data_IF_247864949533
#
_entry.id   IF_247864949533
#
_cell.length_a   1.000
_cell.length_b   1.000
_cell.length_c   1.000
_cell.angle_alpha   90.00
_cell.angle_beta   90.00
_cell.angle_gamma   90.00
#
_symmetry.space_group_name_H-M   'P 1'
#
loop_
_entity.id
_entity.type
_entity.pdbx_description
1 polymer ?
#
# COMPACT_ATOMS: atom_id res chain seq x y z
N UNK A 1 41.36 -40.39 -13.66
CA UNK A 1 40.79 -40.08 -12.06
C UNK A 1 39.90 -39.04 -12.05
N UNK A 2 38.76 -38.97 -11.29
CA UNK A 2 38.22 -37.69 -11.01
C UNK A 2 38.50 -37.17 -9.63
N UNK A 3 39.31 -36.30 -8.96
CA UNK A 3 39.58 -35.88 -8.07
C UNK A 3 39.32 -34.76 -7.30
N UNK A 4 38.38 -34.52 -6.36
CA UNK A 4 37.86 -33.77 -5.49
C UNK A 4 38.81 -33.14 -4.47
N UNK A 5 39.82 -31.88 -5.06
CA UNK A 5 40.42 -31.09 -4.60
C UNK A 5 40.19 -29.78 -3.54
N UNK A 6 40.40 -29.94 -1.99
CA UNK A 6 39.44 -28.87 -1.63
C UNK A 6 40.85 -27.89 -0.85
N UNK A 7 41.30 -26.44 -1.89
CA UNK A 7 42.14 -25.65 -1.27
C UNK A 7 41.83 -24.30 -0.19
N UNK A 8 41.94 -24.36 0.62
CA UNK A 8 41.52 -23.49 1.73
C UNK A 8 42.52 -22.19 1.11
N UNK A 9 41.96 -21.12 0.48
CA UNK A 9 42.44 -19.76 0.47
C UNK A 9 42.04 -18.83 1.60
N UNK A 10 42.11 -17.91 1.89
CA UNK A 10 41.76 -17.61 3.53
C UNK A 10 40.73 -16.69 3.35
N UNK A 11 39.93 -16.65 2.30
CA UNK A 11 38.28 -16.10 2.31
C UNK A 11 37.15 -16.78 1.71
N UNK A 12 37.74 -18.12 1.38
CA UNK A 12 36.61 -19.47 0.61
C UNK A 12 36.93 -20.87 0.31
N UNK A 13 36.07 -21.68 0.85
CA UNK A 13 36.40 -22.76 0.17
C UNK A 13 35.92 -22.96 -1.26
N UNK A 14 36.85 -22.69 -2.20
CA UNK A 14 36.35 -23.24 -3.66
C UNK A 14 36.24 -24.50 -4.40
N UNK A 15 35.02 -25.21 -4.68
CA UNK A 15 35.31 -26.77 -4.84
C UNK A 15 35.78 -26.53 -6.48
N UNK A 16 36.62 -26.99 -6.82
CA UNK A 16 37.95 -26.98 -8.03
C UNK A 16 37.29 -28.75 -8.46
N UNK A 17 36.78 -29.16 -9.86
CA UNK A 17 37.19 -30.27 -10.30
C UNK A 17 38.24 -30.24 -11.20
N UNK A 18 39.10 -31.28 -10.96
CA UNK A 18 40.76 -31.41 -11.73
C UNK A 18 39.87 -33.25 -12.24
N UNK A 19 40.34 -33.05 -13.65
CA UNK A 19 40.04 -34.00 -14.33
C UNK A 19 41.78 -34.37 -15.15
N UNK A 20 42.18 -35.29 -15.41
CA UNK A 20 43.36 -35.19 -16.31
C UNK A 20 43.03 -36.15 -17.56
N UNK A 21 42.99 -35.60 -18.87
CA UNK A 21 43.42 -36.15 -19.85
C UNK A 21 44.54 -35.72 -21.01
N UNK A 22 45.30 -37.19 -21.27
CA UNK A 22 46.11 -37.11 -22.32
C UNK A 22 47.55 -36.10 -21.63
N UNK A 23 47.36 -35.87 -20.81
CA UNK A 23 48.74 -35.26 -19.80
C UNK A 23 48.66 -33.53 -19.84
N UNK A 24 47.38 -33.43 -19.96
CA UNK A 24 46.73 -31.86 -19.90
C UNK A 24 45.89 -32.04 -17.98
N UNK A 25 46.55 -31.11 -17.45
CA UNK A 25 45.82 -31.12 -16.09
C UNK A 25 44.65 -30.18 -16.67
N UNK A 26 43.27 -30.19 -16.82
CA UNK A 26 42.05 -29.70 -16.80
C UNK A 26 41.27 -28.89 -15.36
N UNK A 27 41.50 -28.12 -14.69
CA UNK A 27 41.11 -27.03 -13.55
C UNK A 27 40.09 -26.11 -14.20
N UNK A 28 38.75 -27.01 -13.80
CA UNK A 28 37.20 -26.29 -14.02
C UNK A 28 37.45 -25.45 -12.50
N UNK A 29 37.37 -24.15 -12.49
CA UNK A 29 37.54 -23.15 -11.41
C UNK A 29 36.01 -22.84 -11.69
N UNK A 30 35.10 -23.17 -10.48
CA UNK A 30 33.36 -22.60 -10.65
C UNK A 30 33.48 -21.21 -10.80
N UNK A 31 33.06 -20.70 -12.02
CA UNK A 31 32.43 -19.00 -11.76
C UNK A 31 32.63 -18.37 -10.04
N UNK A 32 33.49 -17.69 -10.31
CA UNK A 32 33.04 -16.93 -9.02
C UNK A 32 31.72 -16.29 -8.66
N UNK A 33 31.17 -16.93 -7.79
CA UNK A 33 29.75 -16.29 -8.09
C UNK A 33 28.86 -15.86 -8.13
N UNK A 34 29.63 -13.91 -8.21
CA UNK A 34 29.14 -12.61 -9.26
C UNK A 34 29.72 -12.55 -10.48
N UNK A 35 30.33 -13.29 -10.95
CA UNK A 35 30.19 -13.83 -12.40
C UNK A 35 28.95 -14.17 -12.78
N UNK A 36 28.64 -15.64 -12.45
CA UNK A 36 27.49 -16.42 -12.46
C UNK A 36 26.04 -15.33 -12.65
N UNK A 37 26.09 -14.60 -11.13
CA UNK A 37 25.10 -13.71 -11.00
C UNK A 37 24.98 -12.66 -12.35
N UNK A 38 25.84 -12.26 -12.81
CA UNK A 38 26.19 -11.05 -13.49
C UNK A 38 25.60 -11.33 -14.89
N UNK A 39 26.25 -13.11 -15.28
CA UNK A 39 25.87 -13.83 -16.55
C UNK A 39 24.15 -13.65 -15.82
N UNK A 40 23.78 -14.26 -15.39
CA UNK A 40 22.31 -14.51 -15.36
C UNK A 40 21.38 -13.12 -15.59
N UNK A 41 21.92 -12.01 -15.05
CA UNK A 41 21.22 -10.67 -15.06
C UNK A 41 20.76 -10.34 -16.34
N UNK A 42 22.32 -10.00 -17.08
CA UNK A 42 22.77 -9.72 -18.41
C UNK A 42 22.20 -10.58 -19.46
N UNK A 43 21.92 -11.86 -19.32
CA UNK A 43 21.15 -12.75 -20.00
C UNK A 43 19.74 -12.48 -19.91
N UNK A 44 19.10 -12.27 -18.05
CA UNK A 44 17.60 -11.91 -17.93
C UNK A 44 17.19 -10.39 -18.68
N UNK A 45 18.23 -9.21 -18.86
CA UNK A 45 17.99 -8.48 -19.54
C UNK A 45 18.03 -8.07 -21.10
N UNK A 46 19.12 -8.92 -22.06
CA UNK A 46 18.67 -9.58 -22.93
C UNK A 46 17.37 -9.61 -23.16
N UNK A 47 16.14 -10.93 -22.27
CA UNK A 47 15.60 -11.38 -23.28
C UNK A 47 16.23 -12.99 -23.28
N UNK A 48 17.32 -13.55 -23.18
CA UNK A 48 17.18 -14.75 -23.08
C UNK A 48 17.05 -15.73 -21.74
N UNK A 49 15.72 -15.76 -21.67
CA UNK A 49 15.48 -16.46 -20.08
C UNK A 49 15.96 -17.94 -19.96
N UNK A 50 16.12 -18.32 -21.40
CA UNK A 50 16.13 -19.68 -21.40
C UNK A 50 18.10 -19.77 -20.65
N UNK A 51 18.89 -19.37 -21.24
CA UNK A 51 20.29 -19.14 -20.74
C UNK A 51 20.24 -19.02 -19.53
N UNK A 52 19.31 -17.92 -19.02
CA UNK A 52 19.54 -17.30 -17.70
C UNK A 52 19.04 -18.27 -16.54
N UNK A 53 17.87 -18.96 -17.11
CA UNK A 53 17.32 -20.26 -15.80
C UNK A 53 18.59 -21.20 -15.99
N UNK A 54 19.47 -21.87 -16.81
CA UNK A 54 20.39 -22.55 -17.08
C UNK A 54 21.38 -22.09 -15.89
N UNK A 55 21.80 -21.07 -16.00
CA UNK A 55 22.83 -20.31 -14.89
C UNK A 55 22.04 -20.42 -13.47
N UNK A 56 20.72 -19.69 -13.25
CA UNK A 56 20.37 -19.58 -12.10
C UNK A 56 20.24 -21.26 -11.57
N UNK A 57 20.02 -22.31 -12.23
CA UNK A 57 19.74 -23.74 -11.85
C UNK A 57 21.30 -24.11 -11.56
N UNK A 58 22.20 -23.70 -11.99
CA UNK A 58 23.69 -24.10 -12.01
C UNK A 58 23.99 -22.99 -10.54
N UNK A 59 23.56 -21.85 -9.66
CA UNK A 59 23.51 -21.30 -9.23
C UNK A 59 23.03 -22.03 -8.09
N UNK A 60 21.88 -22.44 -8.39
CA UNK A 60 21.16 -23.19 -7.09
C UNK A 60 21.85 -23.94 -6.57
N UNK A 61 22.02 -25.36 -7.59
CA UNK A 61 22.80 -26.54 -7.31
C UNK A 61 24.13 -26.13 -6.36
N UNK A 62 24.79 -24.81 -7.04
CA UNK A 62 26.10 -24.65 -5.83
C UNK A 62 25.51 -24.43 -4.66
N UNK A 63 24.89 -23.54 -4.46
CA UNK A 63 24.55 -22.36 -3.41
C UNK A 63 23.42 -22.67 -2.60
N UNK A 64 22.27 -23.38 -3.27
CA UNK A 64 21.08 -23.61 -2.46
C UNK A 64 20.22 -22.68 -2.07
N UNK A 65 20.48 -21.14 -2.68
CA UNK A 65 19.93 -19.94 -2.05
C UNK A 65 18.14 -20.04 -2.85
N UNK A 66 17.27 -19.81 -1.82
CA UNK A 66 15.87 -19.67 -2.55
C UNK A 66 15.75 -18.21 -3.50
N UNK A 67 16.55 -17.59 -3.53
CA UNK A 67 16.36 -16.54 -4.43
C UNK A 67 16.81 -17.00 -5.94
N UNK A 68 17.36 -17.92 -6.22
CA UNK A 68 18.23 -18.43 -7.33
C UNK A 68 16.76 -19.33 -7.81
N UNK A 69 16.00 -19.80 -6.92
CA UNK A 69 15.13 -20.82 -7.42
C UNK A 69 13.80 -19.64 -7.65
N UNK A 70 13.64 -18.85 -7.14
CA UNK A 70 12.82 -17.63 -7.49
C UNK A 70 13.12 -16.86 -8.23
N UNK A 71 14.11 -17.08 -8.92
CA UNK A 71 14.94 -15.98 -10.20
C UNK A 71 14.16 -17.21 -11.88
N UNK A 72 14.88 -18.34 -11.05
CA UNK A 72 13.93 -19.39 -12.56
C UNK A 72 12.44 -19.44 -12.76
N UNK A 73 11.66 -19.19 -11.21
CA UNK A 73 10.22 -18.82 -11.69
C UNK A 73 9.91 -17.52 -12.55
N UNK A 74 11.05 -16.77 -12.38
CA UNK A 74 10.86 -15.92 -12.72
C UNK A 74 10.94 -16.26 -14.76
N UNK A 75 12.13 -16.52 -14.83
CA UNK A 75 12.41 -16.82 -16.19
C UNK A 75 11.31 -18.17 -16.64
N UNK A 76 10.59 -18.55 -16.19
CA UNK A 76 9.67 -19.80 -16.76
C UNK A 76 8.12 -18.57 -17.04
N UNK A 77 8.03 -17.71 -15.94
CA UNK A 77 7.16 -17.24 -16.14
C UNK A 77 7.28 -16.06 -17.84
N UNK A 78 8.55 -15.53 -17.94
CA UNK A 78 9.13 -14.62 -19.01
C UNK A 78 8.93 -15.51 -20.19
N UNK A 79 9.13 -16.68 -20.09
CA UNK A 79 8.70 -17.73 -21.16
C UNK A 79 7.24 -18.25 -21.66
N UNK A 80 6.53 -17.60 -20.80
CA UNK A 80 5.30 -17.89 -20.92
C UNK A 80 4.77 -19.22 -20.45
N UNK A 81 5.77 -20.34 -19.58
CA UNK A 81 5.66 -21.79 -19.07
C UNK A 81 5.19 -21.15 -17.39
N UNK A 82 3.91 -20.77 -18.00
CA UNK A 82 3.04 -20.74 -16.40
C UNK A 82 2.83 -21.78 -15.21
N UNK A 83 2.62 -22.86 -15.41
CA UNK A 83 2.64 -24.35 -14.64
C UNK A 83 3.62 -24.40 -14.22
N UNK A 84 5.09 -24.48 -14.75
CA UNK A 84 6.08 -24.47 -14.29
C UNK A 84 6.33 -23.35 -13.07
N UNK A 85 6.36 -21.57 -13.70
CA UNK A 85 5.98 -20.75 -12.55
C UNK A 85 5.47 -20.75 -11.60
N UNK A 86 4.48 -21.32 -11.50
CA UNK A 86 3.56 -21.73 -10.59
C UNK A 86 4.26 -22.94 -9.32
N UNK A 87 5.02 -23.91 -10.06
CA UNK A 87 5.29 -24.97 -9.30
C UNK A 87 6.39 -24.38 -8.72
N UNK A 88 7.53 -23.63 -9.49
CA UNK A 88 8.81 -23.06 -8.81
C UNK A 88 8.13 -22.16 -7.57
N UNK A 89 7.78 -21.01 -7.82
CA UNK A 89 7.05 -19.98 -6.64
C UNK A 89 6.46 -21.04 -5.80
N UNK A 90 5.61 -22.09 -6.06
CA UNK A 90 4.97 -22.40 -4.77
C UNK A 90 5.75 -23.53 -3.71
N UNK A 91 7.44 -23.82 -4.50
CA UNK A 91 8.10 -24.58 -3.93
C UNK A 91 9.01 -23.55 -3.21
N UNK A 92 9.56 -22.13 -3.44
CA UNK A 92 9.66 -21.27 -2.43
C UNK A 92 9.05 -21.25 -1.69
N UNK A 93 8.14 -20.55 -1.51
CA UNK A 93 6.70 -20.27 -0.50
C UNK A 93 7.03 -21.65 0.26
N UNK A 94 7.10 -22.76 0.03
CA UNK A 94 7.16 -24.39 1.04
C UNK A 94 8.41 -24.11 1.82
N UNK A 95 9.69 -23.28 1.19
CA UNK A 95 10.94 -23.61 1.45
C UNK A 95 11.38 -22.43 2.41
N UNK A 96 10.18 -21.42 1.85
CA UNK A 96 10.79 -20.45 3.17
C UNK A 96 10.52 -20.58 4.41
N UNK A 97 9.19 -21.24 5.24
CA UNK A 97 9.07 -21.31 6.28
C UNK A 97 8.48 -20.20 6.75
N UNK A 98 7.68 -19.18 6.18
CA UNK A 98 7.21 -17.96 6.16
C UNK A 98 8.21 -16.72 6.53
N UNK A 99 9.88 -16.95 5.76
CA UNK A 99 10.93 -15.66 5.90
C UNK A 99 10.31 -15.12 4.76
N UNK A 100 9.91 -13.51 5.31
CA UNK A 100 9.05 -12.57 4.10
C UNK A 100 10.30 -12.54 3.30
N UNK A 101 11.38 -12.31 3.16
CA UNK A 101 12.32 -12.32 2.27
C UNK A 101 12.04 -12.60 0.77
N UNK A 102 11.55 -14.33 1.02
CA UNK A 102 11.42 -14.71 -0.07
C UNK A 102 9.90 -15.23 -0.16
N UNK A 103 8.83 -15.17 0.28
CA UNK A 103 7.58 -15.29 0.77
C UNK A 103 6.95 -13.92 -0.21
N UNK A 104 7.50 -12.76 0.17
CA UNK A 104 6.80 -12.26 -0.70
C UNK A 104 6.81 -11.67 -2.04
N UNK A 105 8.21 -12.06 -2.59
CA UNK A 105 9.20 -12.06 -4.29
C UNK A 105 7.66 -13.01 -4.49
N UNK A 106 7.81 -14.67 -4.03
CA UNK A 106 6.96 -15.77 -4.33
C UNK A 106 5.92 -15.41 -4.63
N UNK A 107 5.20 -15.28 -3.75
CA UNK A 107 3.55 -14.47 -3.67
C UNK A 107 3.56 -13.32 -4.85
N UNK A 108 4.52 -12.17 -5.34
CA UNK A 108 4.00 -11.86 -6.48
C UNK A 108 4.01 -12.24 -7.82
N UNK A 109 5.04 -13.57 -7.70
CA UNK A 109 5.57 -14.25 -8.74
C UNK A 109 4.04 -15.37 -9.35
N UNK A 110 3.78 -15.81 -8.18
CA UNK A 110 2.53 -16.16 -8.55
C UNK A 110 1.23 -15.36 -8.88
N UNK A 111 0.97 -14.23 -8.29
CA UNK A 111 -0.49 -13.03 -8.76
C UNK A 111 0.03 -12.49 -9.90
N UNK A 112 1.34 -12.51 -10.36
CA UNK A 112 1.89 -12.20 -11.88
C UNK A 112 1.46 -13.13 -12.65
N UNK A 113 1.76 -14.13 -12.41
CA UNK A 113 1.97 -15.47 -13.68
C UNK A 113 0.76 -15.60 -13.63
N UNK A 114 -0.34 -15.33 -12.67
CA UNK A 114 -1.86 -15.61 -12.72
C UNK A 114 -2.78 -14.63 -13.56
N UNK A 115 -1.84 -12.94 -13.63
CA UNK A 115 -2.84 -12.21 -14.74
C UNK A 115 -2.28 -12.13 -16.15
N UNK A 116 -0.82 -13.03 -16.36
CA UNK A 116 -0.84 -13.20 -17.38
C UNK A 116 -1.19 -14.11 -17.87
N UNK A 117 -1.21 -15.38 -17.18
CA UNK A 117 -2.15 -16.36 -18.27
C UNK A 117 -3.15 -16.74 -17.76
N UNK A 118 -3.89 -15.29 -17.34
CA UNK A 118 -5.66 -15.64 -17.07
C UNK A 118 -6.24 -16.64 -16.31
N UNK A 119 -5.21 -17.27 -15.11
CA UNK A 119 -5.83 -18.34 -14.49
C UNK A 119 -5.90 -17.40 -13.10
N UNK A 120 -7.08 -16.32 -12.58
CA UNK A 120 -7.01 -15.75 -11.75
C UNK A 120 -7.68 -16.54 -10.31
N UNK A 121 -8.17 -17.34 -10.70
CA UNK A 121 -8.71 -18.05 -9.75
C UNK A 121 -7.75 -18.63 -8.65
N UNK A 122 -6.85 -19.29 -9.28
CA UNK A 122 -5.37 -19.73 -8.74
C UNK A 122 -4.54 -18.61 -8.02
N UNK A 123 -4.76 -17.63 -8.21
CA UNK A 123 -3.66 -16.68 -7.96
C UNK A 123 -4.44 -15.97 -6.66
N UNK A 124 -6.24 -15.50 -6.99
CA UNK A 124 -6.62 -15.43 -5.59
C UNK A 124 -6.46 -15.92 -4.65
N UNK A 125 -6.69 -17.81 -4.86
CA UNK A 125 -6.62 -18.79 -3.74
C UNK A 125 -4.81 -19.04 -3.21
N UNK A 126 -4.28 -18.54 -3.76
CA UNK A 126 -2.62 -18.76 -3.00
C UNK A 126 -3.02 -17.51 -2.18
N UNK A 127 -3.16 -16.02 -2.80
CA UNK A 127 -3.00 -14.86 -2.22
C UNK A 127 -3.77 -14.42 -0.54
N UNK A 128 -5.14 -15.21 -0.67
CA UNK A 128 -6.28 -15.42 0.01
C UNK A 128 -5.93 -16.36 1.44
N UNK A 129 -5.20 -17.76 1.22
CA UNK A 129 -4.35 -18.40 1.90
C UNK A 129 -3.16 -17.27 2.95
N UNK A 130 -3.25 -16.66 2.08
CA UNK A 130 -1.56 -16.12 2.67
C UNK A 130 -2.30 -14.21 3.33
N UNK A 131 -3.51 -13.59 3.48
CA UNK A 131 -4.08 -13.17 3.42
C UNK A 131 -3.57 -12.03 4.49
N UNK A 132 -3.48 -12.47 5.70
CA UNK A 132 -2.81 -11.35 7.07
C UNK A 132 -1.48 -11.45 7.04
N UNK A 133 -0.90 -11.66 5.88
CA UNK A 133 0.87 -11.61 5.82
C UNK A 133 1.27 -10.54 4.33
N UNK A 134 0.08 -10.33 3.58
CA UNK A 134 0.03 -9.55 2.03
C UNK A 134 0.73 -8.22 2.97
N UNK A 135 2.07 -7.85 2.20
CA UNK A 135 2.15 -6.53 1.97
C UNK A 135 1.08 -5.47 1.28
N UNK A 136 1.11 -4.03 1.65
CA UNK A 136 -0.57 -3.44 0.47
C UNK A 136 0.16 -3.53 -1.02
N UNK A 137 1.17 -3.67 -1.59
CA UNK A 137 1.66 -4.06 -2.79
C UNK A 137 1.03 -5.30 -2.96
N UNK A 138 0.87 -6.67 -2.25
CA UNK A 138 -0.02 -7.43 -2.88
C UNK A 138 -1.48 -7.51 -2.75
N UNK A 139 -1.98 -7.14 -1.24
CA UNK A 139 -3.28 -6.53 -1.76
C UNK A 139 -3.71 -6.03 -3.02
N UNK A 140 -2.80 -5.22 -3.83
CA UNK A 140 -3.49 -4.38 -4.65
C UNK A 140 -3.30 -5.59 -5.92
N UNK A 141 -2.70 -6.34 -5.76
CA UNK A 141 -2.31 -7.64 -6.92
C UNK A 141 -3.61 -8.44 -6.35
N UNK A 142 -3.84 -8.61 -5.33
CA UNK A 142 -5.28 -9.33 -5.36
C UNK A 142 -6.58 -8.76 -5.90
N UNK A 143 -6.27 -7.75 -5.52
CA UNK A 143 -7.31 -6.41 -6.03
C UNK A 143 -7.32 -6.63 -7.61
N UNK A 144 -6.18 -6.87 -8.11
CA UNK A 144 -6.14 -6.99 -9.84
C UNK A 144 -6.82 -8.00 -10.58
N UNK A 145 -6.46 -9.54 -9.47
CA UNK A 145 -7.18 -10.65 -9.90
C UNK A 145 -8.69 -10.59 -9.93
N UNK A 146 -9.21 -10.17 -8.24
CA UNK A 146 -10.32 -10.28 -8.39
C UNK A 146 -11.39 -9.32 -9.40
N UNK A 147 -10.60 -8.21 -9.86
CA UNK A 147 -11.00 -6.98 -10.66
C UNK A 147 -11.18 -8.18 -12.05
N UNK A 148 -10.29 -8.69 -12.52
CA UNK A 148 -10.13 -9.87 -13.66
C UNK A 148 -10.89 -10.75 -13.77
N UNK A 149 -11.47 -11.44 -12.55
CA UNK A 149 -12.24 -12.35 -12.11
C UNK A 149 -13.33 -12.45 -12.31
N UNK A 150 -14.01 -10.73 -12.44
CA UNK A 150 -15.65 -10.35 -12.45
C UNK A 150 -15.64 -9.86 -10.42
N UNK A 151 -15.22 -10.24 -9.80
CA UNK A 151 -15.47 -9.82 -8.46
C UNK A 151 -15.13 -8.99 -8.18
N UNK A 152 -15.73 -8.01 -8.51
CA UNK A 152 -15.70 -6.75 -8.16
C UNK A 152 -16.07 -6.39 -6.58
N UNK A 153 -16.72 -6.61 -6.41
CA UNK A 153 -16.60 -6.00 -4.39
C UNK A 153 -15.58 -6.71 -3.58
N UNK A 154 -14.79 -8.03 -4.13
CA UNK A 154 -14.03 -8.46 -2.82
C UNK A 154 -12.63 -7.51 -4.02
N UNK A 155 -12.39 -7.42 -5.36
CA UNK A 155 -11.49 -5.76 -5.75
C UNK A 155 -11.36 -4.80 -4.77
N UNK A 156 -12.48 -4.14 -4.62
CA UNK A 156 -12.51 -3.25 -4.07
C UNK A 156 -12.31 -3.53 -2.41
N UNK A 157 -12.26 -4.52 -1.77
CA UNK A 157 -11.95 -4.51 -0.58
C UNK A 157 -10.58 -4.91 -0.35
N UNK A 158 -9.98 -5.64 -1.26
CA UNK A 158 -8.24 -5.83 -1.56
C UNK A 158 -7.85 -4.58 -1.63
N UNK A 159 -8.07 -3.61 -2.17
CA UNK A 159 -7.34 -2.13 -2.41
C UNK A 159 -8.05 -1.23 -1.60
N UNK A 160 -8.77 -1.58 -1.07
CA UNK A 160 -8.92 -0.18 0.39
C UNK A 160 -8.55 -1.15 1.13
N UNK A 161 -8.08 -2.58 1.56
CA UNK A 161 -7.00 -2.95 2.73
C UNK A 161 -5.81 -2.32 2.17
N UNK A 162 -5.48 -2.49 1.15
CA UNK A 162 -4.20 -1.92 1.00
C UNK A 162 -3.56 -0.85 1.41
N UNK A 163 -4.65 0.04 1.24
CA UNK A 163 -5.18 1.88 1.03
C UNK A 163 -4.75 2.11 2.57
N UNK A 164 -5.68 1.68 3.37
CA UNK A 164 -5.79 1.31 4.82
C UNK A 164 -4.45 0.76 5.37
N UNK A 165 -3.70 0.02 4.91
CA UNK A 165 -2.21 -0.27 5.39
C UNK A 165 -0.99 0.24 4.80
N UNK A 166 -1.25 1.14 4.05
CA UNK A 166 -0.52 1.72 3.65
C UNK A 166 -0.72 3.53 4.71
N UNK A 167 -1.59 3.44 4.88
CA UNK A 167 -1.91 4.82 5.88
C UNK A 167 -1.68 4.99 7.06
N UNK A 168 -2.08 3.33 8.04
CA UNK A 168 -2.01 2.93 9.23
C UNK A 168 -2.82 2.22 9.35
N UNK A 169 -2.60 2.10 11.11
CA UNK A 169 -3.57 1.43 11.70
C UNK A 169 -5.41 1.82 11.94
N UNK A 170 -6.07 1.11 11.81
CA UNK A 170 -7.42 2.07 12.70
C UNK A 170 -7.77 1.67 13.71
N UNK A 171 -7.60 2.94 14.56
CA UNK A 171 -7.87 2.57 16.18
C UNK A 171 -9.09 3.21 15.98
N UNK A 172 -10.13 2.83 16.58
CA UNK A 172 -12.02 3.90 16.94
C UNK A 172 -12.64 3.61 15.84
N UNK A 173 -12.19 3.45 14.94
CA UNK A 173 -13.32 3.85 13.35
C UNK A 173 -12.29 4.85 12.89
N UNK A 174 -11.19 5.12 13.37
CA UNK A 174 -9.99 6.38 12.03
C UNK A 174 -9.31 5.46 11.56
N UNK A 175 -9.23 6.36 10.23
CA UNK A 175 -7.85 6.00 9.51
C UNK A 175 -7.11 7.16 10.28
N UNK A 176 -6.03 6.92 10.34
CA UNK A 176 -5.50 8.15 10.89
C UNK A 176 -3.91 8.68 10.24
N UNK A 177 -4.26 10.04 9.63
CA UNK A 177 -3.64 10.18 8.60
C UNK A 177 -2.27 11.16 9.74
N UNK A 178 -1.43 10.57 9.97
CA UNK A 178 -0.35 11.60 9.78
C UNK A 178 1.11 10.55 10.49
N UNK A 179 1.64 10.54 9.42
CA UNK A 179 3.18 10.18 9.56
C UNK A 179 3.41 9.97 7.88
N UNK A 180 3.73 11.13 7.11
CA UNK A 180 4.58 12.47 6.95
C UNK A 180 3.83 12.95 5.87
N UNK A 181 3.87 14.78 6.31
CA UNK A 181 3.55 15.99 5.54
C UNK A 181 4.73 15.70 3.84
N UNK A 182 4.44 15.13 2.85
CA UNK A 182 5.14 15.22 1.33
C UNK A 182 3.67 15.95 0.88
N UNK A 183 4.10 16.70 0.25
CA UNK A 183 3.49 17.47 -1.06
C UNK A 183 3.24 17.02 -2.27
N UNK A 184 1.74 16.55 -2.78
CA UNK A 184 1.42 15.98 -4.04
C UNK A 184 2.60 15.74 -5.08
N UNK A 185 3.47 16.85 -5.38
CA UNK A 185 4.40 16.57 -6.69
C UNK A 185 5.34 15.48 -6.19
N UNK A 186 4.94 14.84 -5.41
CA UNK A 186 6.28 13.96 -4.98
C UNK A 186 5.79 11.95 -5.44
N UNK A 187 4.34 12.44 -5.35
CA UNK A 187 3.27 10.82 -5.35
C UNK A 187 4.00 9.98 -6.61
N UNK A 188 4.11 9.12 -6.45
CA UNK A 188 4.20 7.75 -7.34
C UNK A 188 3.76 7.59 -8.13
N UNK A 189 4.11 7.60 -9.37
CA UNK A 189 3.63 7.48 -10.65
C UNK A 189 2.38 5.58 -10.63
N UNK A 190 2.29 5.02 -9.66
CA UNK A 190 1.91 3.73 -9.55
C UNK A 190 0.64 4.31 -8.47
N UNK A 191 0.75 5.01 -7.38
CA UNK A 191 -0.53 5.29 -6.51
C UNK A 191 -1.36 6.05 -7.38
N UNK A 192 -0.69 7.28 -8.32
CA UNK A 192 -2.10 7.68 -9.54
C UNK A 192 -2.86 6.73 -9.93
N UNK A 193 -2.03 5.67 -10.34
CA UNK A 193 -2.76 4.78 -11.32
C UNK A 193 -3.89 3.99 -10.72
N UNK A 194 -3.38 3.97 -9.28
CA UNK A 194 -4.16 3.06 -8.36
C UNK A 194 -5.15 3.60 -7.81
N UNK A 195 -5.17 4.86 -7.89
CA UNK A 195 -6.49 6.16 -7.12
C UNK A 195 -7.34 5.95 -8.81
N UNK A 196 -6.35 6.28 -9.68
CA UNK A 196 -7.39 5.97 -10.77
C UNK A 196 -8.48 5.13 -11.33
N UNK A 197 -7.58 4.01 -11.07
CA UNK A 197 -8.09 2.49 -11.66
C UNK A 197 -9.93 2.55 -10.56
N UNK A 198 -9.39 2.88 -9.13
CA UNK A 198 -10.34 2.25 -7.86
C UNK A 198 -11.60 3.39 -7.82
N UNK A 199 -10.89 4.80 -8.95
CA UNK A 199 -12.15 5.27 -9.35
C UNK A 199 -12.66 4.93 -10.44
N UNK A 200 -12.18 4.02 -11.72
CA UNK A 200 -12.90 3.51 -12.57
C UNK A 200 -13.77 2.57 -12.50
N UNK A 201 -13.62 1.84 -10.99
CA UNK A 201 -13.95 0.95 -10.31
C UNK A 201 -15.04 1.17 -9.14
N UNK A 202 -15.66 2.65 -9.19
CA UNK A 202 -16.70 3.40 -8.68
C UNK A 202 -17.95 2.94 -9.10
N UNK A 203 -18.23 2.11 -10.25
CA UNK A 203 -19.60 1.81 -10.33
C UNK A 203 -20.38 0.82 -9.17
N UNK A 204 -19.48 -0.17 -8.61
CA UNK A 204 -19.69 -0.85 -7.88
C UNK A 204 -19.64 -0.52 -6.49
N UNK A 205 -18.71 0.35 -5.99
CA UNK A 205 -18.69 1.16 -4.93
C UNK A 205 -19.70 1.53 -3.93
N UNK A 206 -21.04 2.03 -4.87
CA UNK A 206 -22.15 2.46 -4.18
C UNK A 206 -23.09 1.04 -3.67
N UNK A 207 -23.06 0.56 -4.34
CA UNK A 207 -23.76 -0.81 -3.73
C UNK A 207 -22.88 -1.89 -2.23
N UNK A 208 -21.53 -1.75 -2.12
CA UNK A 208 -21.11 -1.77 -0.94
C UNK A 208 -20.89 -0.97 0.15
N UNK A 209 -21.56 0.00 -0.25
CA UNK A 209 -21.98 0.95 0.73
C UNK A 209 -23.25 0.62 1.65
N UNK A 210 -23.60 -0.52 0.71
CA UNK A 210 -24.95 -0.91 1.72
C UNK A 210 -24.65 -1.88 2.83
N UNK A 211 -23.34 -2.68 2.64
CA UNK A 211 -22.58 -3.64 3.48
C UNK A 211 -21.64 -2.79 4.23
N UNK A 212 -20.90 -1.63 4.27
CA UNK A 212 -19.55 -1.21 5.08
C UNK A 212 -20.06 -0.11 4.56
N UNK A 213 -20.44 1.02 5.25
CA UNK A 213 -20.90 2.54 5.57
C UNK A 213 -19.35 2.94 5.60
N UNK A 214 -18.21 2.65 6.18
CA UNK A 214 -17.06 3.59 6.17
C UNK A 214 -16.28 3.65 4.93
N UNK A 215 -16.66 2.98 4.12
CA UNK A 215 -16.34 3.02 2.12
C UNK A 215 -17.11 4.54 1.75
N UNK A 216 -17.81 5.24 2.70
CA UNK A 216 -18.53 6.30 1.99
C UNK A 216 -17.60 7.84 2.29
N UNK A 217 -17.03 7.25 3.72
CA UNK A 217 -15.80 8.27 3.92
C UNK A 217 -14.87 8.74 2.83
N UNK A 218 -13.62 7.17 2.40
CA UNK A 218 -13.13 7.28 1.35
C UNK A 218 -13.93 7.95 0.28
N UNK A 219 -15.04 7.64 -0.31
CA UNK A 219 -15.57 8.33 -1.60
C UNK A 219 -15.78 9.94 -1.20
N UNK A 220 -16.04 10.53 -0.44
CA UNK A 220 -15.68 11.80 0.17
C UNK A 220 -14.15 12.46 0.21
N UNK A 221 -13.25 11.42 0.62
CA UNK A 221 -11.90 12.00 0.89
C UNK A 221 -11.70 12.34 -0.83
N UNK A 222 -11.95 10.82 -1.42
CA UNK A 222 -11.15 10.88 -3.38
C UNK A 222 -11.90 12.52 -3.75
N UNK A 223 -13.03 12.47 -3.28
CA UNK A 223 -14.20 13.94 -4.56
C UNK A 223 -13.28 14.80 -3.94
N UNK A 224 -12.89 15.01 -2.54
CA UNK A 224 -12.75 16.26 -1.69
C UNK A 224 -11.00 16.77 -2.16
N UNK A 225 -10.09 15.42 -2.84
CA UNK A 225 -8.95 16.03 -3.18
C UNK A 225 -8.91 16.16 -4.32
N UNK A 226 -9.84 15.57 -5.73
CA UNK A 226 -10.33 16.07 -6.85
C UNK A 226 -10.94 17.39 -6.98
N UNK A 227 -11.18 18.24 -5.94
CA UNK A 227 -11.85 19.28 -5.49
C UNK A 227 -13.20 19.02 -6.23
N UNK A 228 -13.93 18.02 -6.72
CA UNK A 228 -15.12 18.32 -6.54
C UNK A 228 -15.49 18.40 -5.48
N UNK A 229 -15.83 19.29 -4.92
CA UNK A 229 -16.50 19.92 -3.87
C UNK A 229 -17.88 19.45 -3.62
N UNK A 230 -18.96 19.10 -4.43
CA UNK A 230 -20.32 18.75 -5.10
C UNK A 230 -20.29 17.31 -4.64
N UNK A 231 -18.94 16.07 -5.46
CA UNK A 231 -18.96 14.86 -4.91
C UNK A 231 -18.45 14.77 -3.57
N UNK A 232 -17.76 15.60 -2.94
CA UNK A 232 -17.42 15.45 -1.44
C UNK A 232 -18.51 15.32 -0.75
N UNK A 233 -19.20 16.49 -0.47
CA UNK A 233 -20.61 17.00 -0.05
C UNK A 233 -21.28 15.49 0.07
N UNK A 234 -21.80 15.23 -1.44
CA UNK A 234 -22.69 14.14 -1.30
C UNK A 234 -22.39 12.54 -0.50
N UNK A 235 -20.55 12.56 -0.74
CA UNK A 235 -20.74 11.39 -0.30
C UNK A 235 -20.18 11.44 1.82
N UNK A 236 -20.08 12.56 2.03
CA UNK A 236 -19.61 12.80 3.70
C UNK A 236 -20.89 12.81 3.80
N UNK A 237 -21.88 13.43 3.68
CA UNK A 237 -23.31 13.43 3.60
C UNK A 237 -23.93 12.48 4.10
N UNK A 238 -23.94 11.04 3.10
CA UNK A 238 -24.28 9.98 2.82
C UNK A 238 -23.63 9.02 4.16
N UNK A 239 -22.06 9.26 4.06
CA UNK A 239 -21.27 8.64 5.33
C UNK A 239 -21.97 9.26 6.67
N UNK A 240 -22.18 10.54 7.31
CA UNK A 240 -22.89 11.43 8.50
C UNK A 240 -24.29 10.46 8.88
N UNK A 241 -24.84 10.66 7.75
CA UNK A 241 -26.32 9.98 7.88
C UNK A 241 -26.34 8.10 8.35
N UNK A 242 -25.30 7.50 7.43
CA UNK A 242 -25.44 6.22 7.81
C UNK A 242 -24.31 6.18 9.45
N UNK A 243 -23.51 6.43 9.64
CA UNK A 243 -21.87 6.60 10.42
C UNK A 243 -23.10 6.93 11.76
N UNK A 244 -23.68 7.99 11.77
CA UNK A 244 -24.10 9.42 12.24
C UNK A 244 -22.46 9.97 13.30
N UNK A 245 -21.27 9.98 12.29
CA UNK A 245 -20.00 10.19 13.19
C UNK A 245 -19.84 11.77 12.75
N UNK A 246 -19.80 12.50 13.85
CA UNK A 246 -19.67 14.30 13.87
C UNK A 246 -18.55 14.43 13.51
N UNK A 247 -17.63 13.51 12.86
CA UNK A 247 -16.22 13.63 12.10
C UNK A 247 -16.90 14.07 10.27
N UNK A 248 -17.87 12.98 10.25
CA UNK A 248 -18.26 12.98 8.51
C UNK A 248 -19.06 13.77 8.57
N UNK A 249 -20.12 14.93 9.75
CA UNK A 249 -20.53 16.11 9.64
C UNK A 249 -19.51 17.25 9.78
N UNK A 250 -18.49 17.13 9.90
CA UNK A 250 -17.48 18.27 10.27
C UNK A 250 -16.60 18.01 8.43
N UNK A 251 -16.23 17.57 7.87
CA UNK A 251 -15.90 16.77 6.41
C UNK A 251 -16.87 17.84 5.06
N UNK A 252 -18.57 17.80 6.12
CA UNK A 252 -19.95 18.09 5.15
C UNK A 252 -19.89 19.62 5.35
N UNK A 253 -19.34 20.01 6.45
CA UNK A 253 -19.48 21.28 6.80
C UNK A 253 -18.27 22.49 5.79
N UNK A 254 -17.03 21.83 5.89
CA UNK A 254 -16.05 21.62 5.15
C UNK A 254 -16.42 21.85 3.47
N UNK A 255 -17.07 21.02 3.12
CA UNK A 255 -17.03 20.82 2.31
C UNK A 255 -18.11 21.64 1.36
N UNK A 256 -19.07 22.24 2.46
CA UNK A 256 -20.56 23.60 1.91
C UNK A 256 -19.39 24.60 2.21
N UNK A 257 -18.57 25.08 2.38
CA UNK A 257 -17.43 26.16 2.66
C UNK A 257 -16.87 26.97 1.17
N UNK A 258 -16.26 25.31 0.97
CA UNK A 258 -15.60 25.47 -0.62
C UNK A 258 -16.82 25.73 -1.21
N UNK A 259 -17.86 25.04 -1.32
CA UNK A 259 -19.13 25.00 -2.55
C UNK A 259 -19.18 26.77 -1.97
N UNK A 260 -19.07 27.94 -1.10
CA UNK A 260 -19.60 28.92 -0.84
C UNK A 260 -20.93 28.84 -0.01
N UNK A 261 -21.57 28.12 0.43
CA UNK A 261 -23.06 27.60 1.20
C UNK A 261 -22.81 27.65 2.68
N UNK A 262 -22.14 29.16 3.22
CA UNK A 262 -21.42 29.61 4.74
C UNK A 262 -22.68 29.42 5.66
N UNK A 263 -23.96 30.04 5.11
CA UNK A 263 -25.05 29.99 6.18
C UNK A 263 -25.32 27.89 6.86
N UNK A 264 -25.61 27.10 5.39
CA UNK A 264 -25.64 25.42 5.38
C UNK A 264 -24.24 25.04 6.48
N UNK A 265 -23.24 25.01 6.36
CA UNK A 265 -21.66 25.00 6.65
C UNK A 265 -22.11 25.40 8.58
N UNK A 266 -22.19 26.66 8.55
CA UNK A 266 -22.65 27.12 9.99
C UNK A 266 -23.45 26.24 10.99
N UNK A 267 -24.91 26.27 10.12
CA UNK A 267 -26.15 25.24 10.85
C UNK A 267 -25.56 23.66 11.37
N UNK A 268 -24.72 23.15 10.20
CA UNK A 268 -24.24 22.11 10.64
C UNK A 268 -23.30 22.08 11.64
N UNK A 269 -22.51 23.04 11.83
CA UNK A 269 -21.61 23.00 12.55
C UNK A 269 -21.96 23.54 14.02
N UNK A 270 -23.27 24.13 13.98
CA UNK A 270 -23.69 24.21 15.46
C UNK A 270 -24.56 23.06 15.85
N UNK A 271 -24.48 22.18 15.74
CA UNK A 271 -24.98 20.77 15.66
C UNK A 271 -24.09 19.82 15.97
N UNK A 272 -22.77 19.82 15.82
CA UNK A 272 -21.70 19.13 16.34
C UNK A 272 -21.27 18.83 17.53
N UNK A 273 -20.76 18.25 17.95
CA UNK A 273 -20.26 17.66 19.31
C UNK A 273 -19.38 16.37 19.29
N UNK A 274 -18.01 17.16 19.76
CA UNK A 274 -16.82 16.25 19.17
C UNK A 274 -16.12 16.12 20.40
N UNK A 275 -15.70 14.91 21.03
CA UNK A 275 -15.39 14.76 22.35
C UNK A 275 -13.99 14.40 22.54
N UNK A 276 -13.10 15.07 21.61
CA UNK A 276 -11.46 15.04 22.14
C UNK A 276 -11.24 16.63 21.34
N UNK A 277 -10.19 16.78 22.36
CA UNK A 277 -9.62 18.12 22.05
C UNK A 277 -9.15 18.36 20.80
N UNK A 278 -8.48 17.19 20.13
CA UNK A 278 -8.15 17.62 18.76
C UNK A 278 -9.25 17.60 17.75
N UNK A 279 -10.22 16.80 17.82
CA UNK A 279 -11.60 16.93 16.98
C UNK A 279 -12.43 18.21 17.44
N UNK A 280 -12.26 18.86 18.35
CA UNK A 280 -12.89 20.48 18.64
C UNK A 280 -11.83 21.23 18.13
N UNK A 281 -10.60 21.96 18.09
CA UNK A 281 -9.96 21.98 17.37
C UNK A 281 -9.66 22.32 15.94
N UNK A 282 -10.43 20.44 15.40
CA UNK A 282 -10.88 20.86 13.83
C UNK A 282 -12.41 21.83 13.89
N UNK A 283 -13.01 21.68 14.73
CA UNK A 283 -14.35 22.50 14.48
C UNK A 283 -14.09 23.43 15.02
N UNK A 284 -13.43 24.10 15.70
CA UNK A 284 -13.02 25.66 15.97
C UNK A 284 -12.68 25.63 14.29
N UNK A 285 -11.45 25.37 13.57
CA UNK A 285 -10.85 25.75 12.23
C UNK A 285 -11.79 25.87 11.46
N UNK A 286 -12.95 24.97 11.55
CA UNK A 286 -13.86 24.96 10.31
C UNK A 286 -15.26 26.15 10.47
N UNK A 287 -15.29 26.31 11.56
CA UNK A 287 -15.97 27.61 12.43
C UNK A 287 -15.54 29.15 11.31
N UNK A 288 -14.07 28.99 11.85
CA UNK A 288 -13.25 30.54 11.56
C UNK A 288 -13.24 30.10 9.95
N UNK A 289 -13.22 28.83 9.15
CA UNK A 289 -13.12 29.43 7.80
C UNK A 289 -14.43 29.17 7.07
N UNK A 290 -15.42 29.15 7.86
CA UNK A 290 -16.73 29.75 7.77
C UNK A 290 -17.17 31.06 8.17
N UNK A 291 -16.43 31.82 8.64
CA UNK A 291 -16.13 33.15 9.04
C UNK A 291 -16.84 33.37 10.15
N UNK A 292 -16.97 32.14 11.11
CA UNK A 292 -17.63 32.29 12.20
C UNK A 292 -16.03 32.63 13.58
N UNK A 293 -15.81 33.49 13.62
CA UNK A 293 -15.13 33.79 14.30
C UNK A 293 -15.35 33.91 16.20
N UNK A 294 -16.31 34.02 16.60
CA UNK A 294 -16.80 33.74 17.76
C UNK A 294 -17.44 32.42 18.29
N UNK A 295 -17.91 31.58 16.95
CA UNK A 295 -18.16 30.38 17.37
C UNK A 295 -16.97 29.13 17.10
N UNK A 296 -15.91 29.40 16.51
CA UNK A 296 -14.54 29.05 16.31
C UNK A 296 -13.79 29.36 18.04
N UNK A 297 -13.61 31.11 18.38
CA UNK A 297 -13.47 31.06 20.16
C UNK A 297 -13.86 30.16 20.70
N UNK A 298 -15.55 29.74 20.69
CA UNK A 298 -16.30 29.73 22.05
C UNK A 298 -15.86 27.98 22.11
N UNK A 299 -15.12 27.41 21.07
CA UNK A 299 -14.64 25.60 20.79
C UNK A 299 -12.98 25.81 21.54
N UNK A 300 -12.49 26.75 21.10
CA UNK A 300 -10.83 26.81 21.93
C UNK A 300 -10.97 27.22 22.97
N UNK A 301 -12.08 27.79 23.91
CA UNK A 301 -12.08 28.38 25.23
C UNK A 301 -12.69 27.43 25.89
N UNK A 302 -13.76 26.24 25.66
CA UNK A 302 -13.81 25.37 25.91
C UNK A 302 -13.17 23.96 26.06
N UNK A 303 -12.01 24.10 25.04
CA UNK A 303 -10.62 23.15 24.80
C UNK A 303 -9.88 23.55 25.83
N UNK A 304 -9.57 24.85 26.77
CA UNK A 304 -8.81 25.12 27.56
C UNK A 304 -9.16 25.01 28.84
N UNK A 305 -10.77 25.21 29.20
CA UNK A 305 -10.78 25.06 30.21
C UNK A 305 -11.49 23.32 30.98
N UNK A 306 -11.77 22.86 29.74
CA UNK A 306 -12.41 21.29 29.47
C UNK A 306 -11.16 20.42 30.01
N UNK A 307 -10.37 20.15 28.90
CA UNK A 307 -8.83 19.45 28.88
C UNK A 307 -7.64 20.39 28.98
N UNK A 308 -7.34 21.57 30.45
CA UNK A 308 -5.85 21.92 30.37
C UNK A 308 -4.65 21.00 30.52
N UNK A 309 -4.56 19.90 30.33
CA UNK A 309 -3.43 19.71 30.30
C UNK A 309 -3.40 18.49 29.08
N UNK A 310 -4.33 18.81 28.29
CA UNK A 310 -3.94 18.17 26.93
C UNK A 310 -3.19 18.88 25.88
N UNK A 311 -1.78 18.26 25.13
CA UNK A 311 -1.77 19.31 23.65
C UNK A 311 -2.04 20.02 23.45
N UNK A 312 -3.31 19.69 22.81
CA UNK A 312 -4.42 20.65 22.28
C UNK A 312 -5.06 21.99 23.06
N UNK A 313 -4.50 21.87 24.11
CA UNK A 313 -4.85 22.85 24.59
C UNK A 313 -4.20 23.78 24.98
N UNK A 314 -2.62 23.53 24.29
CA UNK A 314 -1.44 24.42 24.64
C UNK A 314 -1.46 25.58 23.03
N UNK A 315 -2.31 24.21 21.68
CA UNK A 315 -2.24 25.15 20.66
C UNK A 315 -3.95 25.91 20.67
N UNK A 316 -4.65 25.51 21.44
CA UNK A 316 -6.06 26.57 21.61
C UNK A 316 -5.96 27.67 22.19
N UNK A 317 -4.57 27.94 23.15
CA UNK A 317 -4.56 28.89 23.87
C UNK A 317 -3.60 30.43 23.28
N UNK A 318 -2.81 29.32 21.88
CA UNK A 318 -1.82 30.08 20.94
C UNK A 318 -3.35 30.37 19.71
N UNK A 319 -4.06 30.05 19.19
CA UNK A 319 -5.49 30.31 18.61
C UNK A 319 -5.59 31.79 18.99
N UNK A 320 -6.42 31.34 20.25
CA UNK A 320 -6.79 32.90 21.12
C UNK A 320 -6.21 33.84 20.91
N UNK A 321 -4.90 33.79 21.05
CA UNK A 321 -3.95 34.81 21.17
C UNK A 321 -3.79 35.55 20.04
N UNK A 322 -3.91 34.27 18.96
CA UNK A 322 -3.21 34.91 17.60
C UNK A 322 -5.28 36.15 17.07
N UNK A 323 -6.04 35.37 17.18
CA UNK A 323 -7.54 35.99 17.38
C UNK A 323 -7.76 37.33 17.93
N UNK A 324 -7.08 37.57 19.48
CA UNK A 324 -7.01 38.84 19.60
C UNK A 324 -6.14 39.49 19.16
N UNK A 325 -5.16 39.47 18.61
CA UNK A 325 -4.46 40.08 17.91
C UNK A 325 -4.98 40.76 16.46
N UNK A 326 -5.65 39.71 16.10
CA UNK A 326 -5.79 40.30 15.13
C UNK A 326 -7.34 41.30 14.89
N UNK A 327 -7.71 41.13 15.88
CA UNK A 327 -9.07 41.84 16.35
C UNK A 327 -8.61 43.54 16.63
N UNK A 328 -7.30 43.44 17.62
CA UNK A 328 -6.91 44.80 18.14
C UNK A 328 -6.37 45.71 16.64
N UNK A 329 -5.93 44.89 15.75
CA UNK A 329 -5.34 45.72 14.42
C UNK A 329 -6.93 45.96 13.43
N UNK A 330 -8.15 45.60 13.76
CA UNK A 330 -9.27 46.23 12.78
C UNK A 330 -9.69 47.75 13.46
#
# INVERSE_FOLDING_TARGET
MIGVLLLVLGIGVAKMQVSVDEGKIKVVIPPAREALEQRADSLMKAGDYSGALEVYGELYDEFGELGYLQSQGDCYRKMGKYEEAFRVYGEVLSLSEGRWEFSIPALFGIGRTALECGDYGRGIEVLEGHRGDLVSSLLVLLGDLYFREGERGKAGQAYMQAFVRRLGVLEGGRVIPGCYGVVPQERDKLEEEAYIKAGELLSGLEEMCSEKPEALLVLGEMAWEDRDWEGALKWFGRAWEVLGDPMAGLQVAKALVMLGRQDEALDVLGGLRLGTPGGMLELSGAFWLAGDFEGARGVLEEIVERYPGSPDAGEAKLRLEIMERLEAVR
#
